data_IF_591280472951
#
_entry.id   IF_591280472951
#
_cell.length_a   1.000
_cell.length_b   1.000
_cell.length_c   1.000
_cell.angle_alpha   90.00
_cell.angle_beta   90.00
_cell.angle_gamma   90.00
#
_symmetry.space_group_name_H-M   'P 1'
#
loop_
_entity.id
_entity.type
_entity.pdbx_description
1 polymer ?
#
# COMPACT_ATOMS: atom_id res chain seq x y z
N UNK A 1 -28.63 41.12 36.51
CA UNK A 1 -27.47 41.51 35.66
C UNK A 1 -27.01 40.00 35.54
N UNK A 2 -27.58 39.13 34.51
CA UNK A 2 -26.89 37.87 33.82
C UNK A 2 -26.16 37.77 32.81
N UNK A 3 -24.70 37.96 33.19
CA UNK A 3 -23.13 37.87 31.85
C UNK A 3 -23.94 37.22 30.77
N UNK A 4 -24.17 37.44 29.18
CA UNK A 4 -23.68 36.24 28.33
C UNK A 4 -22.47 35.92 28.57
N UNK A 5 -23.41 33.58 28.35
CA UNK A 5 -22.30 32.94 28.35
C UNK A 5 -20.87 33.29 26.63
N UNK A 6 -19.98 33.36 27.24
CA UNK A 6 -18.91 33.26 26.32
C UNK A 6 -18.78 32.47 24.95
N UNK A 7 -18.96 32.21 23.87
CA UNK A 7 -18.51 31.01 23.08
C UNK A 7 -17.39 30.52 23.17
N UNK A 8 -17.42 29.36 23.60
CA UNK A 8 -16.66 28.24 24.23
C UNK A 8 -15.04 27.93 22.98
N UNK A 9 -13.59 28.14 23.40
CA UNK A 9 -12.97 28.45 22.04
C UNK A 9 -13.01 27.02 21.03
N UNK A 10 -13.38 27.11 19.76
CA UNK A 10 -13.44 26.06 19.34
C UNK A 10 -11.64 25.62 19.32
N UNK A 11 -11.31 24.48 19.83
CA UNK A 11 -9.91 24.01 19.29
C UNK A 11 -9.34 24.36 18.04
N UNK A 12 -7.90 25.16 18.11
CA UNK A 12 -7.08 25.31 17.10
C UNK A 12 -6.99 24.09 16.23
N UNK A 13 -6.94 24.50 14.65
CA UNK A 13 -6.51 23.11 13.84
C UNK A 13 -4.98 22.49 14.18
N UNK A 14 -4.31 23.05 14.87
CA UNK A 14 -2.93 22.62 15.36
C UNK A 14 -3.02 21.50 16.52
N UNK A 15 -3.89 21.77 17.47
CA UNK A 15 -4.38 21.31 18.58
C UNK A 15 -4.87 19.99 17.91
N UNK A 16 -6.11 20.04 16.84
CA UNK A 16 -6.71 19.04 16.32
C UNK A 16 -5.82 17.66 15.63
N UNK A 17 -4.94 18.25 15.06
CA UNK A 17 -4.01 17.48 14.23
C UNK A 17 -2.81 16.75 15.06
N UNK A 18 -2.56 17.34 16.00
CA UNK A 18 -1.62 16.50 17.45
C UNK A 18 -2.88 15.55 17.95
N UNK A 19 -4.57 16.03 18.17
CA UNK A 19 -4.71 14.73 18.86
C UNK A 19 -5.27 13.99 18.35
N UNK A 20 -5.27 14.20 16.45
CA UNK A 20 -5.23 12.86 15.52
C UNK A 20 -4.01 12.16 15.54
N UNK A 21 -3.21 12.40 15.99
CA UNK A 21 -2.02 11.78 15.74
C UNK A 21 -0.79 11.96 14.80
N UNK A 22 -0.85 13.15 14.17
CA UNK A 22 -0.54 14.06 13.34
C UNK A 22 -0.83 14.29 11.91
N UNK A 23 -0.48 14.79 10.91
CA UNK A 23 -0.70 15.32 9.81
C UNK A 23 -1.77 14.53 8.85
N UNK A 24 -0.82 12.96 9.11
CA UNK A 24 -1.33 11.88 7.91
C UNK A 24 -2.73 11.64 8.37
N UNK A 25 -2.84 11.32 9.89
CA UNK A 25 -3.40 10.29 10.52
C UNK A 25 -4.94 11.63 10.45
N UNK A 26 -4.66 12.87 10.60
CA UNK A 26 -5.55 13.83 10.25
C UNK A 26 -6.47 13.97 9.05
N UNK A 27 -5.40 13.64 7.88
CA UNK A 27 -5.99 14.01 6.72
C UNK A 27 -6.64 12.64 6.23
N UNK A 28 -5.73 11.46 6.50
CA UNK A 28 -7.05 9.97 6.45
C UNK A 28 -8.15 9.94 6.75
N UNK A 29 -8.10 10.16 8.26
CA UNK A 29 -9.58 10.23 8.55
C UNK A 29 -10.89 11.49 7.87
N UNK A 30 -10.04 12.31 7.78
CA UNK A 30 -11.07 13.45 6.97
C UNK A 30 -10.92 12.35 5.52
N UNK A 31 -10.43 12.34 4.79
CA UNK A 31 -10.48 11.95 3.16
C UNK A 31 -11.38 10.66 3.90
N UNK A 32 -11.26 9.56 4.28
CA UNK A 32 -12.24 8.42 4.46
C UNK A 32 -14.03 8.89 4.96
N UNK A 33 -13.74 10.18 5.73
CA UNK A 33 -14.92 10.41 5.77
C UNK A 33 -15.84 10.65 4.70
N UNK A 34 -15.01 11.61 3.70
CA UNK A 34 -15.78 12.09 1.97
C UNK A 34 -15.68 10.93 0.98
N UNK A 35 -14.59 9.73 1.06
CA UNK A 35 -14.72 9.36 -0.21
C UNK A 35 -14.60 7.74 0.32
N UNK A 36 -14.61 7.25 1.66
CA UNK A 36 -14.77 6.60 2.35
C UNK A 36 -13.25 5.38 2.44
N UNK A 37 -13.30 4.30 3.16
CA UNK A 37 -11.88 3.86 3.17
C UNK A 37 -11.32 3.33 1.89
N UNK A 38 -10.26 3.17 1.91
CA UNK A 38 -9.39 2.63 0.52
C UNK A 38 -10.09 1.36 0.08
N UNK A 39 -10.46 1.17 -0.84
CA UNK A 39 -10.83 -0.35 -1.41
C UNK A 39 -9.61 -1.32 -1.79
N UNK A 40 -8.71 -1.92 -0.65
CA UNK A 40 -8.30 -2.68 -0.48
C UNK A 40 -9.34 -3.88 -0.94
N UNK A 41 -9.71 -4.50 -2.23
CA UNK A 41 -10.36 -5.09 -2.93
C UNK A 41 -10.11 -6.40 -1.71
N UNK A 42 -11.11 -7.57 -2.18
CA UNK A 42 -10.88 -8.56 -1.33
C UNK A 42 -9.32 -9.13 -1.25
N UNK A 43 -8.91 -9.20 -0.54
CA UNK A 43 -7.49 -9.75 -0.66
C UNK A 43 -7.51 -11.12 -1.31
N UNK A 44 -6.73 -11.20 -2.69
CA UNK A 44 -7.27 -12.69 -3.01
C UNK A 44 -6.36 -13.86 -2.13
N UNK A 45 -7.00 -14.40 -1.28
CA UNK A 45 -6.64 -16.08 -0.25
C UNK A 45 -6.17 -16.93 -1.39
N UNK A 46 -6.56 -16.99 -2.31
CA UNK A 46 -5.74 -17.63 -3.15
C UNK A 46 -4.17 -17.46 -3.51
N UNK A 47 -3.37 -18.47 -3.34
CA UNK A 47 -2.13 -18.51 -3.11
C UNK A 47 -1.77 -17.83 -4.76
N UNK A 48 -0.64 -16.72 -5.06
CA UNK A 48 -0.55 -16.56 -6.10
C UNK A 48 0.38 -17.36 -7.00
N UNK A 49 -0.04 -17.86 -8.66
CA UNK A 49 0.06 -19.11 -9.08
C UNK A 49 1.60 -18.96 -9.02
N UNK A 50 2.14 -20.22 -9.23
CA UNK A 50 3.82 -19.93 -9.04
C UNK A 50 4.56 -19.46 -10.39
N UNK A 51 4.92 -18.45 -10.81
CA UNK A 51 5.72 -17.60 -11.56
C UNK A 51 6.31 -18.49 -12.52
N UNK A 52 6.93 -19.17 -12.07
CA UNK A 52 7.93 -20.02 -12.56
C UNK A 52 7.87 -21.34 -13.48
N UNK A 53 6.23 -21.71 -13.04
CA UNK A 53 5.33 -22.33 -14.16
C UNK A 53 5.23 -21.73 -15.47
N UNK A 54 5.42 -20.53 -15.70
CA UNK A 54 5.18 -19.46 -17.16
C UNK A 54 6.31 -20.27 -18.09
N UNK A 55 5.74 -20.55 -19.33
CA UNK A 55 6.61 -20.71 -20.03
C UNK A 55 7.85 -19.48 -20.60
N UNK A 56 9.13 -20.10 -21.09
CA UNK A 56 9.77 -19.24 -20.89
C UNK A 56 9.87 -18.76 -22.75
N UNK A 57 9.78 -17.59 -22.61
CA UNK A 57 9.26 -16.52 -24.15
C UNK A 57 10.26 -17.25 -25.38
N UNK A 58 11.46 -17.73 -24.86
CA UNK A 58 12.58 -18.60 -25.79
C UNK A 58 12.46 -19.45 -26.54
N UNK A 59 12.38 -20.64 -25.38
CA UNK A 59 12.17 -21.62 -26.05
C UNK A 59 10.76 -22.52 -25.29
N UNK A 60 9.78 -22.16 -24.76
CA UNK A 60 8.84 -22.77 -24.25
C UNK A 60 8.65 -23.87 -23.20
N UNK A 61 9.48 -23.90 -22.55
CA UNK A 61 9.84 -24.76 -21.19
C UNK A 61 9.12 -23.77 -19.86
N UNK A 62 9.15 -24.44 -19.24
CA UNK A 62 8.55 -23.75 -17.67
C UNK A 62 9.73 -23.29 -17.22
N UNK A 63 10.04 -22.02 -16.51
CA UNK A 63 10.74 -21.15 -16.02
C UNK A 63 11.87 -21.84 -14.95
N UNK A 64 10.94 -22.50 -14.64
CA UNK A 64 11.50 -23.43 -13.07
C UNK A 64 12.87 -24.59 -13.62
N UNK A 65 12.76 -24.58 -14.89
CA UNK A 65 14.03 -25.40 -15.54
C UNK A 65 14.71 -24.83 -15.91
N UNK A 66 14.65 -23.72 -15.50
CA UNK A 66 16.09 -22.78 -16.30
C UNK A 66 16.94 -22.52 -15.29
N UNK A 67 18.39 -22.31 -15.24
CA UNK A 67 19.41 -22.29 -14.60
C UNK A 67 20.01 -20.86 -14.57
N UNK A 68 20.34 -20.14 -13.75
CA UNK A 68 20.41 -18.62 -14.06
C UNK A 68 22.30 -18.18 -13.43
N UNK A 69 23.05 -17.91 -14.13
CA UNK A 69 24.52 -17.35 -13.72
C UNK A 69 24.13 -15.61 -13.16
N UNK A 70 24.82 -15.85 -12.06
CA UNK A 70 24.85 -14.57 -10.91
C UNK A 70 26.07 -13.99 -10.51
N UNK A 71 27.25 -15.07 -11.42
CA UNK A 71 28.53 -13.71 -11.08
C UNK A 71 29.13 -13.08 -11.90
N UNK A 72 28.67 -12.64 -12.70
CA UNK A 72 29.14 -11.60 -13.53
C UNK A 72 28.11 -10.46 -13.23
N UNK A 73 28.35 -8.62 -13.38
CA UNK A 73 27.85 -7.77 -13.66
C UNK A 73 26.17 -8.00 -14.31
N UNK A 74 26.03 -8.60 -15.35
CA UNK A 74 24.51 -9.15 -15.97
C UNK A 74 24.50 -10.79 -15.94
N UNK A 75 23.48 -11.07 -15.56
CA UNK A 75 23.04 -11.94 -15.13
C UNK A 75 22.33 -12.84 -16.11
N UNK A 76 22.98 -14.49 -16.51
CA UNK A 76 22.94 -14.81 -17.44
C UNK A 76 21.77 -16.07 -17.55
N UNK A 77 21.02 -16.19 -18.27
CA UNK A 77 19.88 -17.95 -18.35
C UNK A 77 20.00 -18.38 -18.91
N UNK A 78 20.40 -19.66 -18.92
CA UNK A 78 20.38 -21.27 -19.48
C UNK A 78 19.60 -21.76 -19.62
N UNK A 79 18.47 -21.87 -21.02
CA UNK A 79 17.69 -22.77 -21.01
C UNK A 79 18.18 -24.09 -20.97
N UNK A 80 16.95 -24.93 -20.59
CA UNK A 80 17.24 -26.65 -20.31
C UNK A 80 17.25 -27.27 -22.09
#
# INVERSE_FOLDING_TARGET
MTTPDAPSPRSTLRQRVREAGGWYEYLNKKLIRVAGPASVGPYETTPEPDRTERACPLCGRPMSLHTFDRSGPKPLMHCP
#
